data_IF_571253403734
#
_entry.id   IF_571253403734
#
_cell.length_a   1.000
_cell.length_b   1.000
_cell.length_c   1.000
_cell.angle_alpha   90.00
_cell.angle_beta   90.00
_cell.angle_gamma   90.00
#
_symmetry.space_group_name_H-M   'P 1'
#
loop_
_entity.id
_entity.type
_entity.pdbx_description
1 polymer ?
#
# COMPACT_ATOMS: atom_id res chain seq x y z
N UNK A 1 -3.85 17.58 -0.61
CA UNK A 1 -4.28 16.18 -0.08
C UNK A 1 -3.51 14.72 0.56
N UNK A 2 -3.49 14.42 1.35
CA UNK A 2 -2.20 13.51 1.93
C UNK A 2 -2.25 12.04 1.03
N UNK A 3 -1.01 11.11 1.66
CA UNK A 3 -0.42 10.42 1.09
C UNK A 3 -1.72 9.46 1.05
N UNK A 4 -2.33 9.13 2.06
CA UNK A 4 -3.40 8.12 2.69
C UNK A 4 -4.52 8.56 1.84
N UNK A 5 -5.27 9.62 1.30
CA UNK A 5 -5.75 9.97 0.32
C UNK A 5 -5.76 9.77 -1.10
N UNK A 6 -4.80 9.76 -1.53
CA UNK A 6 -3.80 9.89 -2.80
C UNK A 6 -3.89 8.35 -3.21
N UNK A 7 -3.59 7.52 -2.14
CA UNK A 7 -3.47 6.01 -2.17
C UNK A 7 -4.68 5.65 -2.67
N UNK A 8 -5.60 6.14 -1.66
CA UNK A 8 -7.12 5.67 -1.72
C UNK A 8 -7.48 5.74 -2.66
N UNK A 9 -7.27 6.69 -3.16
CA UNK A 9 -8.33 7.39 -4.87
C UNK A 9 -7.20 6.27 -5.75
N UNK A 10 -6.33 5.75 -5.52
CA UNK A 10 -5.92 5.06 -7.05
C UNK A 10 -6.06 4.32 -6.84
N UNK A 11 -5.83 3.14 -5.84
CA UNK A 11 -6.79 1.81 -5.08
C UNK A 11 -7.93 1.65 -5.91
N UNK A 12 -8.71 2.63 -5.48
CA UNK A 12 -10.20 2.68 -5.95
C UNK A 12 -10.44 2.84 -7.30
N UNK A 13 -9.88 3.70 -8.19
CA UNK A 13 -9.65 3.80 -9.51
C UNK A 13 -9.73 2.00 -10.27
N UNK A 14 -8.66 1.56 -9.28
CA UNK A 14 -7.74 0.20 -10.02
C UNK A 14 -8.99 -1.00 -9.31
N UNK A 15 -10.50 -0.62 -8.93
CA UNK A 15 -11.30 -1.47 -7.99
C UNK A 15 -10.79 -2.14 -6.63
N UNK A 16 -10.07 -1.56 -6.40
CA UNK A 16 -9.06 -2.47 -5.21
C UNK A 16 -9.79 -0.97 -3.68
N UNK A 17 -10.24 -2.39 -2.91
CA UNK A 17 -10.80 -1.81 -1.67
C UNK A 17 -10.24 -2.25 -0.24
N UNK A 18 -9.14 -1.51 0.51
CA UNK A 18 -8.72 -2.28 1.36
C UNK A 18 -9.45 -1.79 2.88
N UNK A 19 -9.15 -2.91 3.88
CA UNK A 19 -10.11 -2.91 4.80
C UNK A 19 -9.31 -1.91 5.87
N UNK A 20 -8.04 -2.06 5.66
CA UNK A 20 -7.29 -1.01 6.78
C UNK A 20 -6.47 -0.19 5.70
N UNK A 21 -6.78 1.56 5.74
CA UNK A 21 -5.41 2.01 5.64
C UNK A 21 -5.55 3.62 5.76
N UNK A 22 -4.13 3.59 6.50
CA UNK A 22 -3.86 4.88 7.35
C UNK A 22 -2.79 5.59 7.54
N UNK A 23 -2.45 6.64 8.60
CA UNK A 23 -0.88 6.31 8.53
C UNK A 23 -0.81 5.91 9.97
N UNK A 24 0.80 4.84 10.53
CA UNK A 24 0.59 4.61 11.29
C UNK A 24 0.83 4.94 12.38
N UNK A 25 -0.34 4.88 13.65
CA UNK A 25 -0.12 5.90 14.99
C UNK A 25 1.04 6.47 15.59
N UNK A 26 2.31 5.45 15.72
CA UNK A 26 3.38 5.87 16.18
C UNK A 26 3.83 6.84 15.51
N UNK A 27 4.50 6.62 14.23
CA UNK A 27 5.01 7.61 13.21
C UNK A 27 4.74 8.73 12.99
N UNK A 28 2.78 8.80 13.03
CA UNK A 28 2.01 10.12 12.81
C UNK A 28 2.14 11.11 14.17
N UNK A 29 2.58 10.82 15.56
CA UNK A 29 2.56 11.15 16.56
C UNK A 29 4.37 11.38 17.05
N UNK A 30 4.97 11.00 15.79
CA UNK A 30 6.89 11.26 16.65
C UNK A 30 7.03 12.88 15.75
N UNK A 31 7.39 13.70 16.89
CA UNK A 31 8.12 14.54 16.53
C UNK A 31 9.61 14.90 15.10
N UNK A 32 9.82 13.44 14.80
CA UNK A 32 10.67 13.18 14.07
C UNK A 32 10.77 11.78 13.49
N UNK A 33 11.18 12.04 12.13
CA UNK A 33 10.73 10.73 10.77
C UNK A 33 9.84 11.61 9.88
N UNK A 34 9.48 10.39 8.80
CA UNK A 34 8.38 10.50 7.83
C UNK A 34 7.42 9.84 8.29
N UNK A 35 6.00 10.22 8.66
CA UNK A 35 4.95 9.56 8.88
C UNK A 35 4.73 8.03 7.89
N UNK A 36 4.54 7.31 8.45
CA UNK A 36 4.55 5.72 7.62
C UNK A 36 2.84 5.51 7.27
N UNK A 37 2.53 4.92 6.55
CA UNK A 37 1.41 4.27 5.90
C UNK A 37 0.97 2.92 5.97
N UNK A 38 0.17 2.62 7.13
CA UNK A 38 -0.15 1.27 7.47
C UNK A 38 -1.03 0.82 6.17
N UNK A 39 -0.81 -0.98 5.66
CA UNK A 39 -1.62 -0.66 4.35
C UNK A 39 -2.50 -1.89 4.73
N UNK A 40 -2.01 -2.01 5.99
CA UNK A 40 -3.15 -3.47 6.80
C UNK A 40 -2.91 -4.83 6.05
N UNK A 41 -3.92 -6.01 6.43
CA UNK A 41 -4.25 -6.99 5.40
C UNK A 41 -5.21 -6.91 4.91
N UNK A 42 -4.87 -7.73 3.76
CA UNK A 42 -5.43 -7.99 2.65
C UNK A 42 -5.80 -9.31 2.66
N UNK A 43 -6.62 -9.75 1.78
CA UNK A 43 -7.65 -10.98 0.89
C UNK A 43 -5.98 -11.56 0.04
N UNK A 44 -5.77 -12.87 0.15
CA UNK A 44 -5.33 -13.14 -1.32
C UNK A 44 -5.98 -12.87 -2.49
N UNK A 45 -7.06 -12.85 -2.85
CA UNK A 45 -7.86 -12.27 -4.38
C UNK A 45 -7.19 -10.90 -4.15
N UNK A 46 -6.90 -9.67 -2.81
CA UNK A 46 -6.93 -8.45 -2.84
C UNK A 46 -5.45 -8.24 -3.30
N UNK A 47 -4.61 -9.25 -2.57
CA UNK A 47 -3.47 -8.80 -3.05
C UNK A 47 -2.79 -9.46 -4.14
N UNK A 48 -3.56 -10.46 -5.36
CA UNK A 48 -3.38 -10.29 -6.46
C UNK A 48 -3.92 -9.29 -7.66
N UNK A 49 -5.21 -8.74 -7.29
CA UNK A 49 -5.78 -7.55 -8.07
C UNK A 49 -4.53 -6.39 -7.57
N UNK A 50 -3.99 -6.60 -6.37
CA UNK A 50 -2.63 -5.22 -6.63
C UNK A 50 -1.34 -5.60 -7.56
N UNK A 51 -0.84 -6.81 -7.47
CA UNK A 51 -0.05 -7.54 -8.34
C UNK A 51 -0.23 -6.88 -9.46
N UNK A 52 -1.45 -7.36 -10.07
CA UNK A 52 -1.76 -6.72 -11.19
C UNK A 52 -2.27 -5.64 -11.83
N UNK A 53 -2.24 -4.39 -10.60
CA UNK A 53 -2.40 -3.39 -10.69
C UNK A 53 -0.99 -2.27 -10.85
N UNK A 54 -0.02 -2.67 -10.32
CA UNK A 54 1.30 -2.15 -10.58
C UNK A 54 2.29 -2.35 -11.74
N UNK A 55 2.67 -1.46 -12.31
CA UNK A 55 3.47 -1.97 -13.32
C UNK A 55 4.75 -2.68 -12.90
N UNK A 56 4.88 -3.51 -13.58
CA UNK A 56 6.47 -4.35 -13.29
C UNK A 56 8.01 -3.08 -13.52
N UNK A 57 8.29 -2.87 -12.47
CA UNK A 57 9.38 -2.37 -12.64
C UNK A 57 9.79 -2.98 -11.24
N UNK A 58 10.76 -4.13 -11.76
CA UNK A 58 11.30 -5.31 -11.41
C UNK A 58 11.27 -6.63 -11.68
N UNK A 59 11.69 -6.93 -13.08
CA UNK A 59 12.60 -8.37 -13.13
C UNK A 59 13.68 -8.44 -12.81
N UNK A 60 14.06 -7.93 -11.53
CA UNK A 60 14.80 -8.99 -10.99
C UNK A 60 14.52 -9.89 -10.13
N UNK A 61 14.29 -10.99 -10.39
CA UNK A 61 14.26 -12.22 -10.18
C UNK A 61 15.40 -12.40 -9.33
N UNK A 62 16.03 -12.74 -7.92
CA UNK A 62 17.12 -13.41 -7.30
C UNK A 62 15.99 -14.91 -6.96
N UNK A 63 16.31 -15.63 -7.56
CA UNK A 63 15.85 -16.84 -6.65
C UNK A 63 15.80 -17.39 -5.62
N UNK A 64 14.40 -17.14 -5.19
CA UNK A 64 14.75 -18.09 -3.65
C UNK A 64 14.83 -19.62 -3.82
N UNK A 65 16.08 -19.84 -3.05
CA UNK A 65 16.41 -20.88 -2.94
C UNK A 65 15.33 -21.87 -1.87
#
# INVERSE_FOLDING_TARGET
MGAVTELRAALHRAGITLPSLGLDPVTAAASYGRPLVELGRCTAETALLLAAALPGKGAEREPVV
#
